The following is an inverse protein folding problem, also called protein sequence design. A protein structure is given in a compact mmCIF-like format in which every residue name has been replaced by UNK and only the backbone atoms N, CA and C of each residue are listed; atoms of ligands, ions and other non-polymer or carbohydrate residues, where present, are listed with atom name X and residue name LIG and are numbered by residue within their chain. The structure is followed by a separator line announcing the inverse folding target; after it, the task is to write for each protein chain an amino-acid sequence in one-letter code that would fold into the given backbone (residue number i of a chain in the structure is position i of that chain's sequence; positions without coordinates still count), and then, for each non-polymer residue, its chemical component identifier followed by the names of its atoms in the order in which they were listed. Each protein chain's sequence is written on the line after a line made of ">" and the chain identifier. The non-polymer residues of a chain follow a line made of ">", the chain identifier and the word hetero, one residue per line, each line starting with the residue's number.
data_IF_785257631200
#
_entry.id   IF_785257631200
#
_cell.length_a   1.000
_cell.length_b   1.000
_cell.length_c   1.000
_cell.angle_alpha   90.00
_cell.angle_beta   90.00
_cell.angle_gamma   90.00
#
_symmetry.space_group_name_H-M   'P 1'
#
loop_
_entity.id
_entity.type
_entity.pdbx_description
1 polymer ?
#
# COMPACT_ATOMS: atom_id res chain seq x y z
N UNK A 1 33.23 23.97 20.75
CA UNK A 1 32.65 23.52 19.58
C UNK A 1 32.31 22.33 18.72
N UNK A 2 31.55 21.08 20.03
CA UNK A 2 31.66 19.90 19.92
C UNK A 2 30.31 19.02 19.92
N UNK A 3 29.21 19.26 18.85
CA UNK A 3 27.99 19.27 19.57
C UNK A 3 26.93 19.14 18.06
N UNK A 4 27.93 18.66 16.73
CA UNK A 4 27.13 18.05 15.83
C UNK A 4 28.10 17.01 14.90
N UNK A 5 28.68 16.12 15.70
CA UNK A 5 28.65 14.66 15.17
C UNK A 5 27.74 13.69 15.38
N UNK A 6 26.60 13.65 15.90
CA UNK A 6 25.75 12.88 15.65
C UNK A 6 26.18 12.02 14.67
N UNK A 7 27.13 10.50 15.05
CA UNK A 7 27.34 9.34 14.30
C UNK A 7 25.76 9.07 13.96
N UNK A 8 25.30 9.47 12.19
CA UNK A 8 24.14 8.51 12.19
C UNK A 8 24.48 6.97 12.31
N UNK A 9 24.15 6.38 13.71
CA UNK A 9 24.32 4.83 13.69
C UNK A 9 24.59 4.13 12.66
N UNK A 10 25.15 3.36 12.18
CA UNK A 10 25.24 2.43 11.15
C UNK A 10 23.98 2.63 10.37
N UNK A 11 24.37 3.56 8.80
CA UNK A 11 23.36 2.28 7.51
C UNK A 11 23.42 1.34 7.48
N UNK A 12 22.04 0.68 8.30
CA UNK A 12 21.67 -0.48 8.04
C UNK A 12 20.97 -0.30 7.00
N UNK A 13 21.69 -1.15 5.75
CA UNK A 13 20.94 -1.15 4.89
C UNK A 13 19.46 -1.40 4.64
N UNK A 14 18.92 -0.92 4.04
CA UNK A 14 16.96 -1.50 4.52
C UNK A 14 17.20 -2.35 3.59
N UNK A 15 16.76 -3.68 4.43
CA UNK A 15 16.54 -5.20 3.78
C UNK A 15 15.75 -5.02 2.57
N UNK A 16 15.84 -5.93 2.26
CA UNK A 16 14.97 -6.43 0.28
C UNK A 16 13.24 -6.40 1.74
N UNK A 17 13.21 -7.17 2.34
CA UNK A 17 12.08 -6.73 2.93
C UNK A 17 11.45 -5.68 3.46
N UNK A 18 12.14 -5.00 3.71
CA UNK A 18 11.87 -3.70 4.61
C UNK A 18 11.57 -2.91 3.25
N UNK A 19 12.48 -3.12 2.42
CA UNK A 19 11.82 -2.32 1.09
C UNK A 19 10.74 -2.36 0.75
N UNK A 20 10.41 -4.18 0.65
CA UNK A 20 8.89 -4.51 0.02
C UNK A 20 7.38 -3.91 0.99
N UNK A 21 7.89 -4.17 1.96
CA UNK A 21 6.94 -3.87 3.33
C UNK A 21 6.67 -1.99 2.58
N UNK A 22 7.35 -1.10 2.69
CA UNK A 22 7.49 -0.03 3.00
C UNK A 22 6.55 0.63 1.47
N UNK A 23 7.00 -0.29 0.18
CA UNK A 23 6.61 -0.21 -1.23
C UNK A 23 5.65 -0.57 -0.97
N UNK A 24 5.11 -1.78 -0.29
CA UNK A 24 3.04 -2.01 0.04
C UNK A 24 2.30 -1.26 0.66
N UNK A 25 2.83 -0.67 1.99
CA UNK A 25 2.26 0.00 2.43
C UNK A 25 2.19 1.73 1.23
N UNK A 26 3.11 2.11 0.80
CA UNK A 26 2.81 3.14 -0.27
C UNK A 26 1.77 2.88 -1.39
N UNK A 27 1.48 1.98 -2.03
CA UNK A 27 0.64 1.51 -2.87
C UNK A 27 -0.42 1.51 -2.46
N UNK A 28 -0.60 0.40 -1.33
CA UNK A 28 -2.11 -0.15 -0.66
C UNK A 28 -2.74 1.68 0.13
N UNK A 29 -1.70 2.29 0.46
CA UNK A 29 -2.39 3.94 0.87
C UNK A 29 -2.79 4.23 0.04
N UNK A 30 -1.81 4.40 -1.22
CA UNK A 30 -1.97 5.61 -2.55
C UNK A 30 -3.44 4.74 -3.16
N UNK A 31 -3.08 3.79 -3.00
CA UNK A 31 -4.64 2.74 -3.43
C UNK A 31 -6.06 3.77 -3.23
N UNK A 32 -6.04 3.47 -1.77
CA UNK A 32 -7.46 4.09 -0.68
C UNK A 32 -7.26 5.33 -1.24
N UNK A 33 -6.27 6.26 -0.86
CA UNK A 33 -6.98 7.55 -1.01
C UNK A 33 -6.76 7.99 -2.34
N UNK A 34 -6.57 7.08 -3.66
CA UNK A 34 -7.67 7.63 -5.16
C UNK A 34 -9.19 7.07 -4.72
N UNK A 35 -9.41 5.97 -4.03
CA UNK A 35 -10.44 6.18 -4.09
C UNK A 35 -11.23 7.37 -3.03
N UNK A 36 -10.73 7.32 -2.50
CA UNK A 36 -10.98 8.94 -1.40
C UNK A 36 -11.48 9.97 -2.01
N UNK A 37 -10.42 10.46 -2.51
CA UNK A 37 -10.70 11.67 -3.81
C UNK A 37 -11.72 11.15 -4.96
N UNK A 38 -11.88 10.19 -5.44
CA UNK A 38 -12.96 10.27 -6.43
C UNK A 38 -14.39 10.47 -5.97
N UNK A 39 -14.54 9.68 -4.23
CA UNK A 39 -15.36 10.07 -3.45
C UNK A 39 -16.23 11.34 -2.68
N UNK A 40 -14.58 11.45 -2.77
CA UNK A 40 -14.58 13.44 -2.25
C UNK A 40 -15.40 14.27 -3.52
N UNK A 41 -14.81 13.99 -5.11
CA UNK A 41 -15.13 14.81 -5.93
C UNK A 41 -16.94 14.60 -6.25
N UNK A 42 -17.13 13.14 -5.84
CA UNK A 42 -18.97 13.00 -5.90
C UNK A 42 -19.76 13.66 -5.00
N UNK A 43 -19.18 13.58 -3.69
CA UNK A 43 -19.75 14.15 -2.04
C UNK A 43 -20.73 13.09 -1.80
N UNK A 44 -20.99 11.51 -2.55
CA UNK A 44 -21.70 10.70 -1.52
C UNK A 44 -20.95 9.42 -0.87
N UNK A 45 -21.09 8.66 -0.60
CA UNK A 45 -20.82 7.28 -0.11
C UNK A 45 -20.14 6.49 -0.83
N UNK A 46 -18.66 5.88 -0.43
CA UNK A 46 -18.05 4.61 -1.23
C UNK A 46 -18.89 4.15 -1.15
N UNK A 47 -19.75 3.45 -0.76
CA UNK A 47 -20.24 2.05 -1.29
C UNK A 47 -21.50 2.62 -2.02
N UNK A 48 -21.64 3.48 -2.06
CA UNK A 48 -22.93 4.50 -2.93
C UNK A 48 -22.41 4.92 -4.53
N UNK A 49 -20.98 5.19 -4.84
CA UNK A 49 -20.63 5.90 -6.16
C UNK A 49 -20.62 4.82 -7.02
N UNK A 50 -21.29 5.27 -8.21
CA UNK A 50 -20.62 4.33 -9.02
C UNK A 50 -19.84 4.52 -10.29
N UNK A 51 -18.44 3.70 -9.98
CA UNK A 51 -17.38 3.95 -10.68
C UNK A 51 -17.46 4.07 -11.91
N UNK A 52 -16.25 4.97 -12.68
CA UNK A 52 -16.38 4.42 -14.32
C UNK A 52 -15.92 3.29 -14.66
N UNK A 53 -15.75 2.69 -16.08
CA UNK A 53 -14.71 1.68 -16.39
C UNK A 53 -13.57 2.34 -16.34
N UNK A 54 -13.23 3.23 -16.65
CA UNK A 54 -11.75 3.52 -17.09
C UNK A 54 -11.60 3.82 -15.11
N UNK A 55 -11.86 4.06 -14.21
CA UNK A 55 -11.71 3.57 -12.60
C UNK A 55 -11.28 2.53 -12.20
N UNK A 56 -12.31 1.60 -12.68
CA UNK A 56 -11.73 0.05 -12.89
C UNK A 56 -10.85 -0.37 -13.23
N UNK A 57 -10.42 -0.45 -14.57
CA UNK A 57 -8.96 -0.10 -15.28
C UNK A 57 -7.62 0.18 -14.34
N UNK A 58 -7.59 1.32 -13.69
CA UNK A 58 -6.52 1.59 -12.69
C UNK A 58 -6.20 1.36 -11.93
N UNK A 59 -7.53 0.59 -10.91
CA UNK A 59 -7.37 -0.82 -10.04
C UNK A 59 -7.15 -1.74 -10.28
N UNK A 60 -7.02 -2.46 -10.99
CA UNK A 60 -6.61 -3.65 -12.38
C UNK A 60 -5.24 -3.57 -12.75
N UNK A 61 -4.76 -2.00 -13.07
CA UNK A 61 -3.03 -1.78 -13.50
C UNK A 61 -2.54 -1.84 -12.09
N UNK A 62 -3.13 -1.37 -11.38
CA UNK A 62 -2.25 -1.57 -9.73
C UNK A 62 -2.22 -2.67 -9.42
N UNK A 63 -3.11 -3.36 -9.11
CA UNK A 63 -3.08 -4.70 -8.40
C UNK A 63 -2.27 -5.24 -9.48
N UNK A 64 -2.32 -5.41 -10.60
CA UNK A 64 -1.34 -6.17 -11.28
C UNK A 64 0.10 -5.85 -11.21
N UNK A 65 0.17 -4.32 -11.50
CA UNK A 65 1.52 -3.43 -10.97
C UNK A 65 2.20 -4.13 -9.91
N UNK A 66 1.37 -4.44 -8.30
CA UNK A 66 1.91 -4.41 -7.25
C UNK A 66 2.31 -5.95 -7.38
N UNK A 67 1.44 -6.93 -7.31
CA UNK A 67 1.81 -8.40 -8.14
C UNK A 67 3.24 -8.73 -9.25
N UNK A 68 3.19 -7.63 -9.78
CA UNK A 68 4.71 -8.07 -10.95
C UNK A 68 5.47 -7.34 -10.23
N UNK A 69 5.45 -6.24 -9.29
CA UNK A 69 6.98 -5.85 -8.24
C UNK A 69 7.89 -6.83 -7.47
N UNK A 70 6.15 -7.43 -6.84
CA UNK A 70 6.72 -8.45 -5.90
C UNK A 70 7.14 -9.72 -6.10
N UNK A 71 6.67 -10.36 -7.83
CA UNK A 71 6.82 -11.98 -7.92
C UNK A 71 8.13 -11.81 -9.03
N UNK A 72 7.68 -10.79 -9.94
CA UNK A 72 8.24 -10.97 -11.00
C UNK A 72 10.08 -9.72 -10.87
N UNK A 73 9.95 -8.70 -10.57
CA UNK A 73 10.75 -7.65 -10.89
C UNK A 73 11.46 -7.14 -9.24
N UNK A 74 11.49 -8.55 -8.77
CA UNK A 74 12.14 -8.48 -7.24
C UNK A 74 13.69 -8.25 -7.58
N UNK A 75 14.34 -8.62 -7.97
CA UNK A 75 15.45 -8.36 -8.56
C UNK A 75 16.24 -6.89 -8.72
N UNK A 76 15.37 -6.55 -9.88
CA UNK A 76 15.39 -5.26 -10.03
C UNK A 76 14.80 -4.15 -8.97
N UNK A 77 14.02 -4.25 -8.29
CA UNK A 77 13.79 -3.53 -7.13
C UNK A 77 13.97 -3.79 -5.45
N UNK A 78 15.10 -4.54 -5.40
CA UNK A 78 15.52 -4.79 -4.23
C UNK A 78 14.54 -5.49 -3.42
N UNK A 79 13.35 -6.05 -3.93
CA UNK A 79 12.78 -6.47 -2.69
C UNK A 79 12.35 -7.60 -3.06
N UNK A 80 11.72 -8.35 -2.00
CA UNK A 80 11.62 -9.85 -1.71
C UNK A 80 10.49 -10.59 -1.92
N UNK A 81 10.08 -11.37 -2.54
CA UNK A 81 9.18 -12.03 -2.97
C UNK A 81 8.24 -12.47 -1.83
N UNK A 82 6.87 -12.29 -2.16
CA UNK A 82 5.76 -12.10 -0.46
C UNK A 82 5.01 -12.73 -0.61
N UNK A 83 4.65 -13.45 -1.86
CA UNK A 83 4.09 -15.00 -2.53
C UNK A 83 4.46 -16.05 -2.60
N UNK A 84 5.70 -16.13 -2.77
CA UNK A 84 6.79 -17.20 -2.66
C UNK A 84 8.04 -17.15 -1.96
N UNK A 85 7.87 -18.39 -1.82
CA UNK A 85 9.43 -18.70 -1.36
C UNK A 85 10.43 -19.27 -2.34
N UNK A 86 11.61 -19.34 -2.12
CA UNK A 86 12.97 -19.43 -3.09
C UNK A 86 12.56 -21.03 -3.74
N UNK A 87 11.64 -21.64 -3.22
CA UNK A 87 11.52 -23.17 -3.24
C UNK A 87 10.49 -23.23 -4.50
N UNK A 88 9.91 -21.70 -4.80
CA UNK A 88 8.54 -21.53 -5.27
C UNK A 88 7.16 -21.84 -4.72
N UNK A 89 7.18 -22.64 -3.69
CA UNK A 89 6.27 -22.69 -2.51
C UNK A 89 5.51 -21.64 -2.01
N UNK A 90 4.22 -21.77 -2.38
CA UNK A 90 3.60 -20.19 -1.06
C UNK A 90 4.04 -20.06 -0.12
N UNK A 91 4.15 -18.98 0.17
CA UNK A 91 4.79 -17.95 1.46
C UNK A 91 3.62 -17.39 2.01
N UNK A 92 2.88 -17.97 3.41
CA UNK A 92 2.28 -17.37 3.76
C UNK A 92 2.18 -16.41 4.44
N UNK A 93 3.67 -16.39 5.13
CA UNK A 93 4.01 -15.20 6.22
C UNK A 93 3.75 -13.60 5.20
N UNK A 94 4.70 -13.98 4.04
CA UNK A 94 4.52 -12.52 3.36
C UNK A 94 2.93 -12.24 2.94
N UNK A 95 2.25 -13.10 2.62
CA UNK A 95 0.86 -13.12 2.23
C UNK A 95 0.10 -12.24 3.23
N UNK A 96 0.33 -12.88 4.51
CA UNK A 96 -0.36 -12.21 5.66
C UNK A 96 -0.01 -10.84 5.69
N UNK A 97 1.40 -10.66 5.67
CA UNK A 97 1.71 -9.25 5.87
C UNK A 97 1.05 -8.40 4.75
N UNK A 98 0.99 -8.57 3.54
CA UNK A 98 0.30 -7.91 2.64
C UNK A 98 -1.08 -7.73 3.20
N UNK A 99 -1.99 -8.78 3.45
CA UNK A 99 -3.48 -8.33 4.05
C UNK A 99 -3.56 -7.20 5.22
N UNK A 100 -2.54 -7.34 6.18
CA UNK A 100 -2.32 -6.37 7.41
C UNK A 100 -2.06 -5.06 6.94
N UNK A 101 -1.70 -4.89 5.80
CA UNK A 101 -0.48 -3.69 5.21
C UNK A 101 -2.51 -3.29 4.44
N UNK A 102 -2.96 -3.80 3.12
CA UNK A 102 -3.87 -3.66 3.01
C UNK A 102 -5.07 -3.49 3.70
N UNK A 103 -5.49 -4.26 4.86
CA UNK A 103 -6.63 -4.30 5.88
C UNK A 103 -6.21 -2.40 7.11
N UNK A 104 -4.78 -2.49 7.01
CA UNK A 104 -4.61 -1.91 8.04
C UNK A 104 -4.55 -0.24 7.17
N UNK A 105 -4.06 0.11 5.84
CA UNK A 105 -4.29 1.02 5.22
C UNK A 105 -5.45 1.60 4.64
N UNK A 106 -6.93 0.64 4.69
CA UNK A 106 -8.15 0.88 4.49
C UNK A 106 -8.60 1.53 5.46
N UNK A 107 -7.95 1.40 6.47
CA UNK A 107 -8.57 2.26 7.63
C UNK A 107 -8.46 4.15 7.56
N UNK A 108 -7.77 4.68 6.50
CA UNK A 108 -7.74 6.10 6.25
C UNK A 108 -8.99 6.10 5.38
N UNK A 109 -9.79 5.18 4.31
CA UNK A 109 -10.73 4.92 4.36
C UNK A 109 -12.41 5.40 5.25
N UNK A 110 -11.72 4.26 6.58
CA UNK A 110 -12.56 4.92 7.68
C UNK A 110 -12.98 6.28 8.08
N UNK A 111 -11.70 6.39 8.70
CA UNK A 111 -11.56 8.01 9.42
C UNK A 111 -12.50 9.06 8.16
N UNK A 112 -11.98 9.17 7.21
CA UNK A 112 -13.11 10.08 6.37
C UNK A 112 -14.40 9.71 6.43
N UNK A 113 -15.08 8.54 6.59
CA UNK A 113 -16.82 7.93 6.48
C UNK A 113 -16.72 8.74 7.78
N UNK A 114 -16.70 8.30 8.82
CA UNK A 114 -16.56 8.57 9.73
C UNK A 114 -16.24 10.01 9.92
N UNK A 115 -15.07 10.65 9.96
CA UNK A 115 -15.59 12.40 9.81
C UNK A 115 -16.75 12.96 9.02
N UNK A 116 -16.97 12.33 7.92
CA UNK A 116 -18.46 12.66 7.36
C UNK A 116 -19.51 12.53 8.19
N UNK A 117 -19.60 11.43 8.62
CA UNK A 117 -21.12 10.99 9.21
C UNK A 117 -21.24 12.28 10.52
N UNK A 118 -19.65 12.47 11.05
CA UNK A 118 -19.60 13.84 12.23
C UNK A 118 -19.87 15.02 11.80
N UNK A 119 -19.55 15.17 10.44
CA UNK A 119 -20.11 16.88 9.71
C UNK A 119 -21.11 16.62 9.59
N UNK A 120 -21.96 15.57 9.45
CA UNK A 120 -23.38 16.48 8.74
C UNK A 120 -24.20 15.83 9.88
N UNK A 121 -23.91 16.82 10.71
CA UNK A 121 -25.14 17.54 11.59
C UNK A 121 -25.60 19.05 11.38
#
# INVERSE_FOLDING_TARGET
>A
TQMFSAVVGGENPMTAYEATLLFSIFVWTHFWYMFDARVFETGESIFKVKMSRGFWTIVGIIIIGQLFITEIAYEFFNVEPMLHTLDWHFNPTGAIDLLIIVSASSLVLWVREICRLFTKK
#
